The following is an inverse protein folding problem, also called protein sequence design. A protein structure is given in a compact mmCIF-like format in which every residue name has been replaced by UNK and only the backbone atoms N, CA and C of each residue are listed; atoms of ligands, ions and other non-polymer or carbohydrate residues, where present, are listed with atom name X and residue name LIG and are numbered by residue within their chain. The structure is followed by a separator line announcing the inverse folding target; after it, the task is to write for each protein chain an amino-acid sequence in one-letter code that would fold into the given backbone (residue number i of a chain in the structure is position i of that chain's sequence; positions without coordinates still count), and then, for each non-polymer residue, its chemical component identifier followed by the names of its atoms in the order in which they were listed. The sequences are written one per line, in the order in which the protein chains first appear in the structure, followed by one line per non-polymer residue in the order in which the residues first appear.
data_IF_680351418987
#
_entry.id   IF_680351418987
#
_cell.length_a   1.000
_cell.length_b   1.000
_cell.length_c   1.000
_cell.angle_alpha   90.00
_cell.angle_beta   90.00
_cell.angle_gamma   90.00
#
_symmetry.space_group_name_H-M   'P 1'
#
loop_
_entity.id
_entity.type
_entity.pdbx_description
1 polymer ?
#
# COMPACT_ATOMS: atom_id res chain seq x y z
N UNK A 1 12.48 2.99 16.67
CA UNK A 1 11.47 3.18 15.41
C UNK A 1 12.06 2.29 14.25
N UNK A 2 10.54 1.73 13.96
CA UNK A 2 10.77 0.76 12.99
C UNK A 2 9.82 1.63 11.54
N UNK A 3 10.94 1.83 11.09
CA UNK A 3 10.46 2.37 9.59
C UNK A 3 8.95 1.77 9.26
N UNK A 4 9.68 0.18 9.40
CA UNK A 4 9.03 -0.93 8.50
C UNK A 4 7.51 -1.08 9.14
N UNK A 5 7.02 -0.76 10.71
CA UNK A 5 6.35 -0.22 10.68
C UNK A 5 5.38 0.69 10.57
N UNK A 6 5.71 1.42 10.40
CA UNK A 6 4.79 3.20 9.85
C UNK A 6 4.54 2.12 8.39
N UNK A 7 5.56 1.95 7.40
CA UNK A 7 5.44 1.48 6.42
C UNK A 7 4.23 0.61 5.85
N UNK A 8 4.02 -0.61 6.53
CA UNK A 8 2.46 -2.03 7.44
C UNK A 8 1.39 -1.27 7.50
N UNK A 9 1.75 0.06 8.71
CA UNK A 9 0.55 0.92 8.94
C UNK A 9 -0.33 2.05 8.06
N UNK A 10 0.72 2.46 7.23
CA UNK A 10 0.82 2.94 6.20
C UNK A 10 0.02 2.56 4.77
N UNK A 11 -0.08 1.28 4.80
CA UNK A 11 -0.39 0.17 3.56
C UNK A 11 -2.06 0.17 3.97
N UNK A 12 -1.92 -0.28 5.38
CA UNK A 12 -3.42 -0.34 5.94
C UNK A 12 -4.46 0.34 5.63
N UNK A 13 -3.65 1.99 6.41
CA UNK A 13 -4.54 2.95 6.35
C UNK A 13 -4.83 3.04 4.31
N UNK A 14 -4.05 3.08 3.78
CA UNK A 14 -4.31 3.46 2.39
C UNK A 14 -5.42 2.27 1.88
N UNK A 15 -5.35 1.22 2.35
CA UNK A 15 -6.09 0.03 1.94
C UNK A 15 -7.52 0.01 2.69
N UNK A 16 -7.50 0.85 4.04
CA UNK A 16 -9.06 0.88 4.65
C UNK A 16 -9.65 2.19 4.39
N UNK A 17 -8.65 3.22 4.00
CA UNK A 17 -9.24 4.65 3.25
C UNK A 17 -9.50 5.19 2.33
N UNK A 18 -10.55 4.93 1.20
CA UNK A 18 -10.73 4.81 0.35
C UNK A 18 -10.38 6.62 -0.88
N UNK A 19 -10.14 7.57 -0.05
CA UNK A 19 -10.02 8.95 0.10
C UNK A 19 -8.35 8.70 0.18
N UNK A 20 -7.68 8.03 1.16
CA UNK A 20 -6.15 8.00 0.83
C UNK A 20 -5.82 6.85 -0.23
N UNK A 21 -6.43 5.81 -1.33
CA UNK A 21 -5.93 5.02 -1.73
C UNK A 21 -6.34 6.08 -3.58
N UNK A 22 -7.11 6.75 -2.77
CA UNK A 22 -7.60 7.46 -4.34
C UNK A 22 -6.39 9.09 -4.21
N UNK A 23 -5.89 9.43 -3.11
CA UNK A 23 -4.70 10.42 -3.31
C UNK A 23 -3.61 9.79 -3.37
N UNK A 24 -3.26 8.54 -3.11
CA UNK A 24 -2.25 7.40 -3.06
C UNK A 24 -1.99 7.12 -4.71
N UNK A 25 -3.31 7.25 -5.43
CA UNK A 25 -3.69 6.80 -6.78
C UNK A 25 -2.99 7.78 -7.24
N UNK A 26 -2.93 8.94 -7.54
CA UNK A 26 -3.27 10.34 -7.72
C UNK A 26 -1.84 11.18 -7.63
N UNK A 27 -1.00 10.69 -6.15
CA UNK A 27 -0.10 11.41 -5.76
C UNK A 27 0.61 10.64 -4.58
N UNK A 28 1.62 9.86 -5.01
CA UNK A 28 1.56 8.45 -4.13
C UNK A 28 2.96 8.89 -3.25
N UNK A 29 3.55 10.14 -3.46
CA UNK A 29 4.96 10.62 -2.65
C UNK A 29 4.26 11.63 -1.73
N UNK A 30 3.70 12.85 -2.30
CA UNK A 30 2.67 13.43 -1.30
C UNK A 30 1.91 13.12 -0.77
N UNK A 31 1.34 11.81 -1.11
CA UNK A 31 0.67 10.97 0.34
C UNK A 31 1.42 10.45 1.33
N UNK A 32 2.64 9.68 0.99
CA UNK A 32 3.34 9.04 2.10
C UNK A 32 3.59 10.31 2.69
N UNK A 33 4.25 10.81 2.09
CA UNK A 33 5.20 12.24 2.98
C UNK A 33 4.01 13.11 4.04
N UNK A 34 2.95 13.24 3.55
CA UNK A 34 1.65 13.63 4.44
C UNK A 34 1.57 13.07 5.65
N UNK A 35 1.32 11.86 5.24
CA UNK A 35 1.06 10.36 6.16
C UNK A 35 2.18 10.28 7.44
N UNK A 36 3.57 10.59 7.03
CA UNK A 36 5.16 10.21 7.72
C UNK A 36 5.13 11.15 8.48
N UNK A 37 4.64 12.54 7.76
CA UNK A 37 5.08 13.57 8.79
C UNK A 37 6.05 14.08 8.96
N UNK A 38 7.31 13.53 7.83
CA UNK A 38 8.24 14.38 7.68
C UNK A 38 9.00 14.15 5.75
N UNK A 39 9.65 15.59 6.06
CA UNK A 39 9.95 16.00 5.03
C UNK A 39 10.97 15.42 4.53
N UNK A 40 11.02 13.98 3.69
CA UNK A 40 12.54 13.21 2.83
C UNK A 40 12.51 13.69 1.75
N UNK A 41 13.53 13.40 1.07
CA UNK A 41 13.98 13.85 -0.58
C UNK A 41 13.24 12.56 -1.20
N UNK A 42 12.67 12.78 -2.02
CA UNK A 42 11.97 12.00 -3.09
C UNK A 42 12.63 10.60 -3.32
N UNK A 43 14.46 11.07 -3.89
CA UNK A 43 14.91 9.39 -3.58
C UNK A 43 14.40 8.27 -2.75
N UNK A 44 14.29 9.08 -1.45
CA UNK A 44 13.67 8.08 -0.34
C UNK A 44 12.50 7.61 -0.05
N UNK A 45 11.40 8.48 -0.78
CA UNK A 45 10.24 8.19 -0.92
C UNK A 45 9.56 6.90 -1.65
N UNK A 46 10.26 7.37 -3.32
CA UNK A 46 10.36 5.98 -4.58
C UNK A 46 9.96 4.58 -3.99
N UNK A 47 11.25 4.45 -3.00
CA UNK A 47 11.34 3.01 -3.14
C UNK A 47 10.00 2.47 -1.66
N UNK A 48 9.54 3.44 -0.88
CA UNK A 48 8.96 3.15 0.12
C UNK A 48 7.41 3.22 -0.67
N UNK A 49 6.98 4.15 -1.43
CA UNK A 49 6.31 4.34 -2.03
C UNK A 49 5.92 2.73 -3.18
N UNK A 50 6.91 2.59 -3.90
CA UNK A 50 6.93 1.09 -4.65
C UNK A 50 6.63 -0.21 -3.79
N UNK A 51 7.16 -0.16 -2.23
CA UNK A 51 6.73 -1.02 -1.60
C UNK A 51 5.25 -0.70 -1.02
N UNK A 52 4.91 0.20 -1.16
CA UNK A 52 3.27 0.00 -0.44
C UNK A 52 2.50 -0.34 -1.69
N UNK A 53 2.82 0.31 -2.72
CA UNK A 53 1.97 0.11 -4.36
C UNK A 53 1.98 -1.43 -4.39
N UNK A 54 3.20 -2.29 -4.30
CA UNK A 54 3.86 -3.57 -4.45
C UNK A 54 2.81 -4.29 -3.38
N UNK A 55 2.85 -3.92 -2.03
CA UNK A 55 2.07 -4.60 -0.94
C UNK A 55 0.68 -4.91 -0.92
N UNK A 56 0.05 -3.41 -1.77
CA UNK A 56 -1.29 -3.30 -2.07
C UNK A 56 -1.99 -3.71 -3.53
N UNK A 57 -1.46 -4.01 -4.20
CA UNK A 57 -1.59 -5.14 -5.58
C UNK A 57 -1.14 -6.50 -5.42
N UNK A 58 -0.12 -6.71 -4.60
CA UNK A 58 0.44 -8.26 -4.26
C UNK A 58 -1.08 -8.99 -3.08
N UNK A 59 -1.61 -8.21 -2.36
CA UNK A 59 -3.00 -8.61 -1.21
C UNK A 59 -4.15 -8.09 -2.23
N UNK A 60 -4.14 -7.29 -3.33
CA UNK A 60 -5.54 -7.62 -4.33
C UNK A 60 -5.69 -8.26 -4.91
N UNK A 61 -4.39 -9.16 -5.70
CA UNK A 61 -3.84 -10.57 -6.32
C UNK A 61 -4.53 -11.60 -5.17
N UNK A 62 -3.56 -11.39 -4.21
CA UNK A 62 -3.76 -12.39 -2.59
C UNK A 62 -5.85 -12.94 -2.88
N UNK A 63 -6.32 -12.04 -2.94
CA UNK A 63 -7.43 -11.75 -2.37
C UNK A 63 -8.28 -12.72 -3.79
N UNK A 64 -7.87 -12.21 -4.98
CA UNK A 64 -8.67 -12.80 -6.09
C UNK A 64 -8.29 -13.88 -6.70
N UNK A 65 -6.76 -14.52 -6.22
CA UNK A 65 -6.45 -15.94 -6.43
C UNK A 65 -6.90 -16.66 -4.48
N UNK A 66 -6.85 -16.01 -3.93
CA UNK A 66 -7.42 -16.60 -3.22
C UNK A 66 -9.33 -17.42 -3.02
N UNK A 67 -9.97 -16.00 -3.47
CA UNK A 67 -11.37 -16.48 -4.28
C UNK A 67 -10.90 -17.68 -5.14
N UNK A 68 -10.79 -17.09 -6.42
CA UNK A 68 -10.61 -18.07 -7.36
C UNK A 68 -10.02 -19.50 -6.81
N UNK A 69 -9.25 -19.60 -6.30
CA UNK A 69 -8.37 -21.18 -5.61
C UNK A 69 -9.22 -21.86 -5.02
N UNK A 70 -10.31 -20.97 -4.29
CA UNK A 70 -11.67 -21.70 -3.12
C UNK A 70 -12.67 -22.21 -3.92
N UNK A 71 -12.77 -21.56 -5.51
CA UNK A 71 -13.56 -22.39 -6.01
C UNK A 71 -13.38 -23.26 -6.91
N UNK A 72 -11.87 -23.27 -7.72
CA UNK A 72 -11.47 -24.17 -8.17
C UNK A 72 -10.97 -25.48 -7.45
N UNK A 73 -10.80 -25.48 -6.34
CA UNK A 73 -10.71 -26.69 -5.05
C UNK A 73 -12.06 -27.44 -5.19
N UNK A 74 -12.98 -26.86 -5.62
CA UNK A 74 -14.32 -27.37 -5.25
C UNK A 74 -14.78 -28.66 -6.47
N UNK A 75 -14.13 -29.44 -6.72
CA UNK A 75 -14.77 -30.19 -8.10
C UNK A 75 -14.43 -31.93 -7.22
#
# INVERSE_FOLDING_TARGET
MDIKEKINELVEKIKNDKNLASKFAKDPIGTVENLIGIDLPNEQLEPIVEGIKAKINLDSIGDVLGNLGGLFGKK
#
